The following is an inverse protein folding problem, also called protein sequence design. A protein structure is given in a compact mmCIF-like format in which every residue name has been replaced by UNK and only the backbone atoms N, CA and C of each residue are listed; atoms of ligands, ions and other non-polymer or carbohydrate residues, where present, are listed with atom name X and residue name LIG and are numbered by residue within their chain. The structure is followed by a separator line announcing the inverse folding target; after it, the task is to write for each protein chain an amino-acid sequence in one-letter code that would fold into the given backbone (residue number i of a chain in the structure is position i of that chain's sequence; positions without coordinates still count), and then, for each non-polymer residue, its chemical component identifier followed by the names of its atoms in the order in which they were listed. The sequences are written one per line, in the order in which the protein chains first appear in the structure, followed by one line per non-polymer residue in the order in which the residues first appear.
data_IF_054115392032
#
_entry.id   IF_054115392032
#
_cell.length_a   1.000
_cell.length_b   1.000
_cell.length_c   1.000
_cell.angle_alpha   90.00
_cell.angle_beta   90.00
_cell.angle_gamma   90.00
#
_symmetry.space_group_name_H-M   'P 1'
#
loop_
_entity.id
_entity.type
_entity.pdbx_description
1 polymer ?
#
# COMPACT_ATOMS: atom_id res chain seq x y z
N UNK A 1 -17.02 -11.07 0.62
CA UNK A 1 -17.26 -10.56 -0.19
C UNK A 1 -16.45 -11.17 -1.31
N UNK A 2 -15.27 -12.03 -0.93
CA UNK A 2 -13.95 -12.44 -2.05
C UNK A 2 -15.22 -14.01 -2.22
N UNK A 3 -15.59 -14.22 -1.19
CA UNK A 3 -16.06 -15.98 -0.91
C UNK A 3 -17.13 -16.01 -2.10
N UNK A 4 -18.17 -14.93 -2.03
CA UNK A 4 -19.49 -14.25 -2.84
C UNK A 4 -19.33 -14.19 -4.07
N UNK A 5 -18.02 -13.68 -4.65
CA UNK A 5 -18.17 -13.21 -6.11
C UNK A 5 -18.10 -11.79 -5.57
N UNK A 6 -18.54 -10.83 -4.67
CA UNK A 6 -18.46 -9.68 -4.92
C UNK A 6 -17.13 -8.75 -5.52
N UNK A 7 -16.28 -9.42 -5.07
CA UNK A 7 -15.29 -9.14 -5.13
C UNK A 7 -14.16 -9.71 -5.93
N UNK A 8 -13.89 -9.70 -7.34
CA UNK A 8 -13.62 -10.69 -8.31
C UNK A 8 -12.48 -10.29 -8.14
N UNK A 9 -11.66 -11.52 -8.64
CA UNK A 9 -9.82 -11.47 -8.62
C UNK A 9 -10.07 -11.31 -10.22
N UNK A 10 -8.51 -10.64 -9.69
CA UNK A 10 -8.07 -9.67 -10.87
C UNK A 10 -6.13 -10.18 -11.61
N UNK A 11 -5.95 -9.99 -12.33
CA UNK A 11 -4.38 -9.86 -12.30
C UNK A 11 -3.67 -8.49 -11.21
N UNK A 12 -3.27 -9.16 -10.49
CA UNK A 12 -2.64 -8.31 -10.13
C UNK A 12 -1.44 -8.58 -9.26
N UNK A 13 -0.02 -7.17 -9.47
CA UNK A 13 1.05 -7.40 -9.33
C UNK A 13 1.55 -7.94 -7.84
N UNK A 14 1.09 -7.31 -7.15
CA UNK A 14 1.11 -7.92 -5.38
C UNK A 14 2.47 -7.24 -4.71
N UNK A 15 3.08 -6.57 -5.34
CA UNK A 15 4.16 -5.79 -4.71
C UNK A 15 4.41 -4.24 -5.46
N UNK A 16 3.41 -3.47 -5.55
CA UNK A 16 2.95 -2.23 -6.17
C UNK A 16 3.88 -0.83 -5.56
N UNK A 17 4.93 -1.25 -4.84
CA UNK A 17 5.57 0.04 -4.20
C UNK A 17 6.62 0.30 -5.14
N UNK A 18 6.61 1.83 -4.95
CA UNK A 18 7.36 2.80 -6.05
C UNK A 18 8.67 2.60 -6.90
N UNK A 19 9.59 1.64 -5.75
CA UNK A 19 10.56 1.43 -6.39
C UNK A 19 10.19 0.02 -7.62
N UNK A 20 9.22 -0.48 -7.65
CA UNK A 20 8.93 -1.04 -9.19
C UNK A 20 8.49 -0.14 -9.78
N UNK A 21 8.06 0.83 -10.09
CA UNK A 21 8.57 1.60 -11.15
C UNK A 21 9.60 2.38 -12.11
N UNK A 22 10.12 1.60 -12.84
CA UNK A 22 11.23 2.68 -13.48
C UNK A 22 10.57 4.08 -14.39
N UNK A 23 11.11 5.07 -13.94
CA UNK A 23 11.27 6.84 -14.26
C UNK A 23 11.89 6.84 -15.32
N UNK A 24 12.02 8.17 -15.75
CA UNK A 24 12.54 8.54 -17.09
C UNK A 24 13.17 10.03 -16.26
N UNK A 25 14.49 10.09 -16.15
CA UNK A 25 14.97 10.99 -15.31
C UNK A 25 14.85 12.00 -16.14
N UNK A 26 14.45 11.98 -17.61
CA UNK A 26 14.51 13.38 -17.87
C UNK A 26 13.33 13.65 -18.10
N UNK A 27 12.11 12.89 -18.30
CA UNK A 27 10.77 13.47 -18.55
C UNK A 27 9.99 13.25 -17.40
N UNK A 28 10.26 13.08 -16.32
CA UNK A 28 10.12 12.11 -14.71
C UNK A 28 8.36 11.25 -14.98
N UNK A 29 8.48 10.76 -16.69
CA UNK A 29 7.33 9.67 -16.46
C UNK A 29 7.60 8.47 -16.18
N UNK A 30 6.64 7.75 -15.44
CA UNK A 30 6.90 6.26 -15.50
C UNK A 30 7.02 5.43 -16.67
N UNK A 31 8.23 4.95 -17.25
CA UNK A 31 7.99 3.69 -18.27
C UNK A 31 8.32 2.30 -18.31
N UNK A 32 8.00 2.02 -17.32
CA UNK A 32 8.18 0.48 -17.64
C UNK A 32 8.00 -0.22 -15.76
N UNK A 33 7.29 -0.49 -15.40
CA UNK A 33 6.98 -1.59 -14.15
C UNK A 33 7.84 -3.46 -14.27
N UNK A 34 8.32 -3.39 -12.87
CA UNK A 34 9.34 -4.40 -12.76
C UNK A 34 9.09 -5.20 -11.89
N UNK A 35 10.00 -6.27 -11.39
CA UNK A 35 9.59 -7.29 -10.48
C UNK A 35 8.47 -7.89 -10.27
N UNK A 36 7.87 -8.35 -11.48
CA UNK A 36 6.74 -9.15 -12.04
C UNK A 36 6.58 -10.31 -11.65
N UNK A 37 7.26 -11.17 -10.46
CA UNK A 37 7.45 -12.47 -9.91
C UNK A 37 6.48 -12.88 -9.16
N UNK A 38 5.73 -11.85 -8.78
CA UNK A 38 4.39 -11.95 -7.71
C UNK A 38 3.24 -11.73 -8.45
N UNK A 39 3.32 -11.23 -9.73
CA UNK A 39 1.93 -11.32 -10.37
C UNK A 39 1.23 -13.00 -10.49
N UNK A 40 -0.22 -12.49 -10.20
CA UNK A 40 -1.11 -13.67 -9.88
C UNK A 40 -2.48 -12.81 -9.24
N UNK A 41 -3.36 -14.05 -9.28
CA UNK A 41 -4.35 -13.41 -9.45
C UNK A 41 -4.83 -13.00 -8.17
N UNK A 42 -5.25 -11.48 -7.89
CA UNK A 42 -5.45 -11.48 -6.35
C UNK A 42 -6.54 -10.45 -6.48
N UNK A 43 -6.77 -9.65 -5.27
CA UNK A 43 -7.76 -8.74 -5.17
C UNK A 43 -7.33 -6.65 -5.60
N UNK A 44 -7.89 -6.10 -6.21
CA UNK A 44 -6.94 -5.27 -6.86
C UNK A 44 -6.61 -3.96 -5.26
N UNK A 45 -7.42 -4.42 -4.05
CA UNK A 45 -7.50 -3.60 -3.20
C UNK A 45 -5.62 -3.53 -2.73
N UNK A 46 -5.34 -5.16 -2.93
CA UNK A 46 -4.13 -5.01 -2.35
C UNK A 46 -3.08 -4.41 -3.53
N UNK A 47 -3.47 -4.55 -4.32
CA UNK A 47 -2.56 -3.78 -5.31
C UNK A 47 -2.42 -2.44 -4.99
N UNK A 48 -3.04 -1.71 -4.35
CA UNK A 48 -3.81 -0.02 -4.23
C UNK A 48 -3.42 0.31 -2.51
N UNK A 49 -3.31 -0.79 -1.59
CA UNK A 49 -3.31 -0.70 -0.57
C UNK A 49 -1.28 -0.82 -0.42
N UNK A 50 -0.89 -1.79 -1.56
CA UNK A 50 0.68 -1.67 -0.88
C UNK A 50 1.71 -0.35 -1.85
N UNK A 51 0.66 0.11 -2.41
CA UNK A 51 0.61 1.81 -3.06
C UNK A 51 1.23 2.85 -2.03
N UNK A 52 -0.18 2.67 -1.49
CA UNK A 52 -0.11 3.68 -0.68
C UNK A 52 0.20 3.67 0.64
N UNK A 53 0.71 2.68 1.38
CA UNK A 53 1.58 2.28 2.07
C UNK A 53 2.98 2.93 2.07
N UNK A 54 3.54 2.36 1.19
CA UNK A 54 4.96 2.89 0.29
C UNK A 54 4.90 4.81 -0.03
N UNK A 55 3.95 5.04 -0.39
CA UNK A 55 3.85 5.96 -1.57
C UNK A 55 3.41 7.15 -0.77
N UNK A 56 1.87 6.85 -0.12
CA UNK A 56 1.68 8.26 0.80
C UNK A 56 1.97 7.98 2.45
N UNK A 57 2.81 7.35 2.66
CA UNK A 57 3.75 7.61 4.09
C UNK A 57 4.27 8.55 3.83
N UNK A 58 4.04 9.89 5.32
CA UNK A 58 5.58 11.00 5.14
C UNK A 58 6.33 10.45 5.76
N UNK A 59 6.31 9.29 5.84
CA UNK A 59 8.03 8.85 6.80
C UNK A 59 8.46 7.74 6.36
N UNK A 60 10.18 7.43 6.55
CA UNK A 60 10.68 5.96 5.56
C UNK A 60 9.74 5.16 6.68
N UNK A 61 9.94 3.54 5.86
CA UNK A 61 9.46 2.59 6.72
C UNK A 61 10.12 1.63 7.95
N UNK A 62 11.07 2.52 8.05
CA UNK A 62 11.62 1.96 9.41
C UNK A 62 12.08 3.43 10.25
N UNK A 63 11.30 4.36 10.20
CA UNK A 63 11.37 6.08 11.11
C UNK A 63 11.49 5.43 12.63
N UNK A 64 12.09 5.87 13.23
CA UNK A 64 11.95 5.84 14.78
C UNK A 64 11.31 6.63 15.43
N UNK A 65 11.13 7.75 14.80
CA UNK A 65 10.06 8.88 15.54
C UNK A 65 8.75 8.89 14.90
N UNK A 66 8.11 8.08 15.60
CA UNK A 66 7.10 7.78 15.38
C UNK A 66 5.77 8.76 15.10
N UNK A 67 6.15 9.30 15.93
CA UNK A 67 5.68 11.23 15.77
C UNK A 67 5.58 11.92 13.75
N UNK A 68 6.47 11.27 13.14
CA UNK A 68 6.76 11.77 11.77
C UNK A 68 5.74 10.99 11.33
N UNK A 69 4.98 9.67 11.50
CA UNK A 69 4.59 8.54 10.88
C UNK A 69 3.01 8.98 10.78
N UNK A 70 3.00 9.26 9.54
CA UNK A 70 1.20 9.02 9.16
C UNK A 70 1.30 9.25 7.42
N UNK A 71 -0.32 8.91 7.30
CA UNK A 71 -0.95 8.95 6.27
C UNK A 71 -1.28 10.62 5.19
N UNK A 72 -0.46 11.02 4.30
CA UNK A 72 -0.91 12.38 3.81
C UNK A 72 -2.00 12.16 2.82
N UNK A 73 -2.84 12.37 3.11
CA UNK A 73 -4.41 12.57 2.23
C UNK A 73 -4.27 13.41 1.02
N UNK A 74 -3.52 14.15 0.95
CA UNK A 74 -2.92 14.79 -0.95
C UNK A 74 -2.42 13.45 -1.46
N UNK A 75 -1.64 13.08 -1.03
CA UNK A 75 -1.09 11.74 -2.40
C UNK A 75 -1.65 10.58 -2.00
N UNK A 76 -2.41 10.37 -0.94
CA UNK A 76 -3.49 9.51 -1.31
C UNK A 76 -4.07 10.16 -2.06
N UNK A 77 -4.95 11.02 -2.32
CA UNK A 77 -6.31 11.66 -3.51
C UNK A 77 -5.23 11.47 -4.84
N UNK A 78 -4.51 11.69 -4.70
CA UNK A 78 -3.61 11.52 -5.93
C UNK A 78 -3.12 10.23 -6.36
N UNK A 79 -2.64 9.23 -5.73
CA UNK A 79 -2.64 7.91 -6.14
C UNK A 79 -3.82 7.07 -6.18
N UNK A 80 -5.53 7.59 -5.58
CA UNK A 80 -6.57 6.78 -6.12
C UNK A 80 -7.13 7.70 -7.35
N UNK A 81 -6.69 8.46 -7.35
CA UNK A 81 -7.20 8.76 -8.94
C UNK A 81 -6.49 8.50 -10.12
N UNK A 82 -5.03 8.48 -9.94
CA UNK A 82 -4.18 8.08 -10.93
C UNK A 82 -4.67 6.33 -11.42
N UNK A 83 -4.73 5.67 -10.15
CA UNK A 83 -5.04 4.30 -9.95
C UNK A 83 -6.54 3.37 -10.30
N UNK A 84 -7.59 4.04 -10.09
CA UNK A 84 -8.78 4.49 -10.58
C UNK A 84 -9.17 4.79 -12.35
N UNK A 85 -8.37 6.16 -13.12
CA UNK A 85 -8.25 6.05 -13.98
C UNK A 85 -7.49 5.28 -14.75
N UNK A 86 -6.39 5.05 -14.53
CA UNK A 86 -5.84 3.57 -15.00
C UNK A 86 -6.27 2.58 -15.25
N UNK A 87 -7.35 1.85 -14.18
CA UNK A 87 -7.86 0.81 -14.15
C UNK A 87 -9.17 0.96 -15.63
N UNK A 88 -9.11 2.40 -16.34
CA UNK A 88 -10.36 2.26 -17.30
C UNK A 88 -11.74 2.04 -17.11
N UNK A 89 -12.10 1.97 -16.12
CA UNK A 89 -13.72 1.63 -15.78
C UNK A 89 -13.94 0.21 -15.73
N UNK A 90 -12.53 -0.58 -15.46
CA UNK A 90 -12.96 -2.04 -15.21
C UNK A 90 -13.27 -2.36 -13.88
N UNK A 91 -13.04 -1.54 -12.41
CA UNK A 91 -13.36 -1.64 -11.46
C UNK A 91 -14.87 -1.77 -11.08
N UNK A 92 -15.35 -2.55 -10.42
CA UNK A 92 -16.84 -2.58 -9.63
C UNK A 92 -16.53 -1.07 -8.34
N UNK A 93 -18.17 -0.63 -8.76
CA UNK A 93 -18.14 0.08 -7.35
C UNK A 93 -17.54 -0.46 -5.92
N UNK A 94 -17.81 -1.53 -5.87
CA UNK A 94 -17.38 -2.26 -4.44
C UNK A 94 -15.82 -2.46 -4.79
N UNK A 95 -15.12 -2.88 -5.33
CA UNK A 95 -13.92 -2.52 -5.76
C UNK A 95 -13.08 -1.19 -5.20
N UNK A 96 -13.82 -0.20 -5.59
CA UNK A 96 -13.53 1.16 -5.59
C UNK A 96 -13.65 1.61 -3.84
N UNK A 97 -15.19 1.24 -3.76
CA UNK A 97 -14.75 1.50 -2.10
C UNK A 97 -14.08 0.56 -0.98
N UNK A 98 -13.78 -0.54 -1.86
CA UNK A 98 -12.73 -1.18 -0.66
C UNK A 98 -11.36 -0.63 -0.68
N UNK A 99 -11.02 0.06 -1.62
CA UNK A 99 -9.58 0.58 -1.77
C UNK A 99 -9.03 1.17 -0.16
N UNK A 100 -9.67 2.36 0.31
CA UNK A 100 -9.11 2.61 1.47
C UNK A 100 -8.70 1.37 2.76
N UNK A 101 -10.02 0.35 2.61
CA UNK A 101 -9.48 -0.72 3.84
C UNK A 101 -8.55 -1.67 2.97
N UNK A 102 -7.90 -1.57 1.54
CA UNK A 102 -6.92 -2.31 1.16
C UNK A 102 -5.78 -1.64 1.84
N UNK A 103 -5.80 -0.32 1.71
CA UNK A 103 -4.27 0.72 2.45
C UNK A 103 -4.30 0.47 3.82
N UNK A 104 -5.52 0.22 4.48
CA UNK A 104 -5.20 -0.45 6.34
C UNK A 104 -4.60 -2.00 5.89
N UNK A 105 -5.53 -2.94 5.35
CA UNK A 105 -4.91 -4.00 5.27
C UNK A 105 -3.74 -4.51 4.76
N UNK A 106 -3.02 -4.01 3.66
CA UNK A 106 -1.65 -3.64 3.30
C UNK A 106 -0.73 -3.52 4.56
N UNK A 107 -1.06 -2.42 5.01
CA UNK A 107 0.15 -2.29 6.12
C UNK A 107 0.20 -3.10 7.18
N UNK A 108 -1.28 -3.14 7.66
CA UNK A 108 -1.21 -3.86 8.61
C UNK A 108 -0.57 -5.56 8.39
N UNK A 109 -0.65 -5.89 7.30
CA UNK A 109 0.06 -7.43 6.93
C UNK A 109 1.57 -7.22 6.92
N UNK A 110 1.96 -6.01 6.44
CA UNK A 110 3.73 -6.21 6.04
C UNK A 110 3.61 -5.60 7.61
N UNK A 111 3.56 -4.63 8.41
CA UNK A 111 3.69 -5.00 9.95
C UNK A 111 3.90 -5.80 10.63
N UNK A 112 2.71 -6.95 10.32
CA UNK A 112 3.04 -8.41 11.23
C UNK A 112 4.18 -8.90 10.87
N UNK A 113 4.28 -8.88 9.15
CA UNK A 113 5.16 -9.29 8.36
C UNK A 113 6.49 -9.35 9.11
N UNK A 114 6.82 -8.11 9.48
CA UNK A 114 8.04 -7.59 10.00
C UNK A 114 8.38 -8.05 11.27
N UNK A 115 6.98 -8.17 12.27
CA UNK A 115 7.13 -8.63 13.69
C UNK A 115 7.52 -10.21 13.63
N UNK A 116 6.50 -10.85 12.98
CA UNK A 116 7.36 -12.76 12.40
C UNK A 116 8.61 -12.36 12.30
N UNK A 117 9.18 -11.91 11.25
CA UNK A 117 11.07 -12.03 10.98
C UNK A 117 11.35 -11.37 11.93
N UNK A 118 11.31 -10.87 12.83
CA UNK A 118 12.09 -9.99 13.82
C UNK A 118 12.01 -11.26 14.86
N UNK A 119 10.91 -11.58 15.46
CA UNK A 119 10.48 -12.56 16.46
C UNK A 119 11.45 -14.11 16.13
N UNK A 120 11.46 -14.32 14.69
CA UNK A 120 12.40 -15.87 14.01
C UNK A 120 14.04 -15.30 14.25
N UNK A 121 14.27 -13.60 14.06
CA UNK A 121 15.75 -13.52 14.52
C UNK A 121 16.02 -13.04 13.13
N UNK A 122 15.19 -12.27 12.35
CA UNK A 122 15.18 -11.45 11.34
C UNK A 122 16.51 -12.24 10.04
N UNK A 123 16.03 -13.67 9.37
CA UNK A 123 16.43 -14.24 8.56
C UNK A 123 15.64 -13.98 6.74
N UNK A 124 14.45 -13.79 7.29
CA UNK A 124 13.76 -13.12 6.02
C UNK A 124 14.13 -12.01 4.96
N UNK A 125 14.10 -10.78 5.91
CA UNK A 125 13.75 -9.41 5.63
C UNK A 125 15.54 -8.72 5.55
N UNK A 126 16.00 -8.14 3.99
CA UNK A 126 17.14 -7.38 4.97
C UNK A 126 17.23 -6.64 5.89
N UNK A 127 18.41 -6.48 7.00
CA UNK A 127 18.51 -5.66 8.07
C UNK A 127 19.62 -5.35 7.66
N UNK A 128 19.79 -3.74 8.39
CA UNK A 128 20.76 -3.17 8.07
C UNK A 128 21.63 -2.85 10.44
N UNK A 129 21.04 -3.06 10.70
CA UNK A 129 20.70 -3.28 11.98
C UNK A 129 19.76 -3.66 13.39
N UNK A 130 20.53 -4.25 14.43
CA UNK A 130 19.20 -4.98 15.28
C UNK A 130 18.26 -4.43 15.41
N UNK A 131 17.40 -5.03 15.54
CA UNK A 131 16.21 -4.49 15.58
C UNK A 131 15.85 -3.71 14.41
N UNK A 132 16.37 -3.74 13.59
CA UNK A 132 15.48 -2.91 12.08
C UNK A 132 14.27 -3.75 11.69
N UNK A 133 13.70 -4.87 11.48
CA UNK A 133 12.38 -5.45 11.57
C UNK A 133 11.33 -4.84 12.42
N UNK A 134 11.56 -4.49 14.03
CA UNK A 134 11.21 -4.25 15.01
C UNK A 134 10.68 -2.93 14.75
N UNK A 135 11.56 -1.44 14.37
CA UNK A 135 11.18 -0.66 13.92
C UNK A 135 10.56 -0.07 13.11
N UNK A 136 10.37 -1.29 11.65
CA UNK A 136 9.78 -1.17 10.65
C UNK A 136 8.49 -1.44 11.41
N UNK A 137 8.04 -2.49 11.70
CA UNK A 137 6.88 -3.35 12.51
C UNK A 137 5.94 -2.03 12.93
N UNK A 138 6.71 -1.13 13.73
CA UNK A 138 6.23 0.19 14.72
C UNK A 138 5.61 1.04 13.72
N UNK A 139 6.66 1.53 12.82
CA UNK A 139 6.16 2.38 11.57
C UNK A 139 5.15 1.53 10.72
N UNK A 140 4.56 0.68 10.13
CA UNK A 140 3.70 0.15 10.07
C UNK A 140 2.16 0.48 10.64
N UNK A 141 2.41 -0.25 11.91
CA UNK A 141 1.23 -0.44 12.88
C UNK A 141 0.81 1.52 13.48
N UNK A 142 1.62 2.13 13.64
CA UNK A 142 1.53 3.44 13.90
C UNK A 142 1.09 4.05 12.50
N UNK A 143 1.22 3.84 11.05
CA UNK A 143 0.45 4.16 10.05
C UNK A 143 -0.69 3.49 9.81
N UNK A 144 -1.01 2.12 10.34
CA UNK A 144 -2.31 1.64 10.55
C UNK A 144 -3.19 2.49 11.43
N UNK A 145 -2.75 2.87 12.60
CA UNK A 145 -3.48 3.73 13.39
C UNK A 145 -4.04 5.15 13.11
N UNK A 146 -3.47 5.30 12.10
CA UNK A 146 -3.16 6.97 11.14
C UNK A 146 -4.69 6.48 10.42
N UNK A 147 -4.21 5.63 9.54
CA UNK A 147 -4.88 5.35 8.58
C UNK A 147 -6.72 5.17 8.62
N UNK A 148 -6.94 4.20 10.07
CA UNK A 148 -8.05 4.31 10.75
C UNK A 148 -8.55 5.58 11.58
N UNK A 149 -7.72 6.52 12.01
CA UNK A 149 -8.19 7.54 12.21
C UNK A 149 -9.09 8.53 11.12
N UNK A 150 -8.54 8.47 9.89
CA UNK A 150 -8.48 8.82 8.47
C UNK A 150 -9.54 8.97 7.83
N UNK A 151 -10.05 7.22 8.04
CA UNK A 151 -10.63 6.59 6.90
C UNK A 151 -12.14 7.13 6.47
N UNK A 152 -12.91 8.00 7.55
CA UNK A 152 -13.90 9.16 7.13
C UNK A 152 -13.58 10.02 5.45
N UNK A 153 -12.48 10.65 6.16
CA UNK A 153 -11.76 11.51 4.60
C UNK A 153 -11.40 10.45 3.56
N UNK A 154 -10.30 9.61 4.11
CA UNK A 154 -10.05 8.02 2.75
C UNK A 154 -11.62 8.15 2.18
N UNK A 155 -12.41 7.82 2.45
CA UNK A 155 -13.62 7.25 1.93
C UNK A 155 -13.92 8.23 1.10
N UNK A 156 -14.57 9.68 1.72
CA UNK A 156 -14.76 11.28 0.66
C UNK A 156 -13.88 10.97 -0.08
N UNK A 157 -12.89 11.29 -0.30
CA UNK A 157 -11.81 11.07 -1.20
C UNK A 157 -11.98 10.08 -2.73
N UNK A 158 -12.07 8.57 -1.95
CA UNK A 158 -12.51 7.75 -3.17
C UNK A 158 -14.00 7.99 -3.86
N UNK A 159 -14.96 8.58 -3.18
CA UNK A 159 -16.19 8.97 -3.30
C UNK A 159 -16.26 9.66 -4.61
N UNK A 160 -14.95 10.48 -4.81
CA UNK A 160 -14.82 11.61 -5.78
C UNK A 160 -14.62 11.11 -7.28
N UNK A 161 -14.25 10.15 -7.63
CA UNK A 161 -13.66 9.04 -8.59
C UNK A 161 -14.70 7.99 -8.94
N UNK A 162 -15.68 7.93 -8.18
CA UNK A 162 -16.83 6.65 -8.32
C UNK A 162 -17.83 6.83 -9.74
#
# INVERSE_FOLDING_TARGET
MQLDGRLPLRVTHNDTKLNNIMIDDATGKAICVIDLDTVMPGLTANDFGDSIRFGASTALEDERDLSKVSCDLHLFDVYAKGFIEGCGGALTDLEIEMLPMGAILMTFENGIRFLTDHLEGDHYFHIHREGHNLDRCRTQLTLVKDMQEKLPQMNEIIRKYK
#
